data_IF_221830847075
#
_entry.id   IF_221830847075
#
_cell.length_a   1.000
_cell.length_b   1.000
_cell.length_c   1.000
_cell.angle_alpha   90.00
_cell.angle_beta   90.00
_cell.angle_gamma   90.00
#
_symmetry.space_group_name_H-M   'P 1'
#
loop_
_entity.id
_entity.type
_entity.pdbx_description
1 polymer ?
#
# COMPACT_ATOMS: atom_id res chain seq x y z
N UNK A 1 5.85 19.81 -4.61
CA UNK A 1 6.94 19.87 -3.40
C UNK A 1 7.13 20.41 -2.74
N UNK A 2 7.98 20.43 -1.59
CA UNK A 2 8.38 21.67 -0.91
C UNK A 2 8.84 22.66 -1.48
N UNK A 3 9.95 22.96 -2.33
CA UNK A 3 9.83 23.84 -2.86
C UNK A 3 9.15 24.75 -2.98
N UNK A 4 7.95 24.27 -4.22
CA UNK A 4 6.39 24.69 -4.46
C UNK A 4 5.65 25.71 -3.21
N UNK A 5 5.83 24.99 -2.22
CA UNK A 5 5.33 25.28 -0.81
C UNK A 5 5.79 26.48 -0.33
N UNK A 6 7.42 26.14 -0.77
CA UNK A 6 7.77 27.58 -0.19
C UNK A 6 7.99 28.87 -0.81
N UNK A 7 7.63 28.66 -2.14
CA UNK A 7 7.37 30.05 -3.22
C UNK A 7 5.97 30.55 -2.93
N UNK A 8 5.22 29.26 -3.01
CA UNK A 8 3.51 30.16 -2.47
C UNK A 8 3.18 30.79 -1.30
N UNK A 9 3.73 30.15 -0.72
CA UNK A 9 3.22 30.02 1.05
C UNK A 9 4.23 30.47 2.25
N UNK A 10 4.23 31.69 2.65
CA UNK A 10 5.22 31.95 3.54
C UNK A 10 4.86 32.00 4.89
N UNK A 11 5.99 30.18 5.72
CA UNK A 11 5.95 30.19 6.75
C UNK A 11 7.34 30.02 7.62
N UNK A 12 7.36 29.53 8.67
CA UNK A 12 9.10 29.44 8.95
C UNK A 12 9.45 28.12 8.99
N UNK A 13 8.41 27.06 8.99
CA UNK A 13 8.70 25.98 8.35
C UNK A 13 7.74 25.22 7.92
N UNK A 14 8.05 23.89 7.22
CA UNK A 14 7.72 23.12 6.15
C UNK A 14 7.78 21.85 6.25
N UNK A 15 6.54 21.14 6.14
CA UNK A 15 6.17 20.02 6.00
C UNK A 15 4.95 19.44 5.23
N UNK A 16 5.56 18.22 4.15
CA UNK A 16 4.93 17.41 3.24
C UNK A 16 4.53 15.98 3.86
N UNK A 17 3.34 16.39 3.42
CA UNK A 17 2.64 14.63 3.75
C UNK A 17 2.16 14.04 2.56
N UNK A 18 1.94 12.79 2.91
CA UNK A 18 1.20 12.19 1.90
C UNK A 18 0.55 11.18 2.15
N UNK A 19 -0.60 11.31 3.17
CA UNK A 19 -1.27 10.36 3.94
C UNK A 19 -2.40 9.91 2.43
N UNK A 20 -3.55 8.51 3.48
CA UNK A 20 -4.35 8.09 2.41
C UNK A 20 -5.61 7.89 2.19
N UNK A 21 -6.64 7.83 1.61
CA UNK A 21 -7.90 7.49 1.89
C UNK A 21 -8.40 6.76 3.12
N UNK A 22 -7.47 5.76 3.80
CA UNK A 22 -7.73 4.90 5.17
C UNK A 22 -7.86 6.15 6.56
N UNK A 23 -7.17 7.40 6.71
CA UNK A 23 -7.09 8.13 7.67
C UNK A 23 -8.41 8.08 8.04
N UNK A 24 -9.73 8.03 6.89
CA UNK A 24 -10.82 7.99 7.90
C UNK A 24 -11.24 7.00 9.00
N UNK A 25 -10.20 6.33 9.05
CA UNK A 25 -10.39 4.67 9.56
C UNK A 25 -9.15 4.55 10.37
N UNK A 26 -8.42 5.48 10.63
CA UNK A 26 -6.92 5.81 11.80
C UNK A 26 -6.40 4.89 11.24
N UNK A 27 -5.78 4.14 9.99
CA UNK A 27 -5.29 3.40 9.45
C UNK A 27 -4.41 3.80 8.02
N UNK A 28 -4.32 5.14 8.09
CA UNK A 28 -3.50 5.75 7.08
C UNK A 28 -2.23 5.11 7.18
N UNK A 29 -1.60 5.06 5.77
CA UNK A 29 -0.14 5.05 6.06
C UNK A 29 0.18 6.34 5.43
N UNK A 30 1.24 7.04 6.24
CA UNK A 30 1.27 8.60 6.34
C UNK A 30 2.71 8.68 5.87
N UNK A 31 3.45 9.15 4.64
CA UNK A 31 4.65 9.43 4.57
C UNK A 31 4.65 11.09 4.72
N UNK A 32 6.04 11.39 5.42
CA UNK A 32 6.06 13.12 5.24
C UNK A 32 7.72 13.11 5.62
N UNK A 33 7.94 14.38 5.04
CA UNK A 33 9.36 14.84 5.11
C UNK A 33 9.01 16.73 4.92
N UNK A 34 10.40 16.89 5.56
CA UNK A 34 10.33 18.50 5.90
C UNK A 34 11.63 18.95 6.55
N UNK A 35 11.02 20.15 7.23
CA UNK A 35 12.21 21.07 8.15
C UNK A 35 11.99 19.84 9.24
N UNK A 36 13.54 19.70 9.47
CA UNK A 36 13.82 18.49 10.65
C UNK A 36 13.30 18.75 12.06
N UNK A 37 14.13 20.15 12.48
CA UNK A 37 13.37 20.61 13.79
C UNK A 37 11.70 20.53 13.87
N UNK A 38 10.69 20.58 12.76
CA UNK A 38 9.17 19.85 13.61
C UNK A 38 8.81 18.52 12.82
N UNK A 39 9.79 17.44 12.77
CA UNK A 39 9.88 16.30 12.86
C UNK A 39 9.09 15.34 13.49
N UNK A 40 9.74 15.86 14.82
CA UNK A 40 8.85 14.62 15.87
C UNK A 40 7.01 15.44 15.97
N UNK A 41 6.84 16.52 16.25
CA UNK A 41 5.63 17.26 15.97
C UNK A 41 4.43 17.10 14.60
N UNK A 42 5.49 16.78 13.31
CA UNK A 42 5.06 16.32 12.61
C UNK A 42 4.03 14.52 12.65
N UNK A 43 5.08 14.21 13.05
CA UNK A 43 4.78 12.55 12.91
C UNK A 43 3.18 12.08 14.10
N UNK A 44 3.77 13.15 15.46
CA UNK A 44 2.57 13.45 16.40
C UNK A 44 1.27 13.25 15.94
N UNK A 45 1.33 14.43 15.06
CA UNK A 45 0.07 14.51 14.20
C UNK A 45 -0.70 13.77 13.84
N UNK A 46 0.62 13.39 12.33
CA UNK A 46 -0.07 12.69 11.07
C UNK A 46 -0.04 10.74 12.33
N UNK A 47 -0.02 10.63 13.30
CA UNK A 47 0.20 9.54 13.92
C UNK A 47 -1.20 8.84 14.42
N UNK A 48 -1.79 10.12 14.73
CA UNK A 48 -3.39 10.10 15.53
C UNK A 48 -4.33 9.56 14.13
N UNK A 49 -4.21 9.26 12.69
CA UNK A 49 -4.57 8.60 11.76
C UNK A 49 -3.99 7.55 11.15
N UNK A 50 -2.82 6.96 11.32
CA UNK A 50 -2.72 5.64 11.48
C UNK A 50 -0.84 5.94 11.23
N UNK A 51 0.01 4.78 10.59
CA UNK A 51 1.09 4.92 10.66
C UNK A 51 2.02 5.70 9.93
N UNK A 52 3.06 6.81 10.78
CA UNK A 52 3.59 7.78 9.89
C UNK A 52 5.21 7.55 9.79
N UNK A 53 5.47 7.66 8.78
CA UNK A 53 6.70 7.32 8.13
C UNK A 53 7.75 8.67 7.73
N UNK A 54 8.67 8.78 8.57
CA UNK A 54 9.43 10.04 7.88
C UNK A 54 10.86 9.61 6.75
N UNK A 55 10.98 10.28 5.82
CA UNK A 55 11.71 10.08 4.86
C UNK A 55 12.73 11.63 4.28
N UNK A 56 13.92 11.18 4.18
CA UNK A 56 14.98 12.17 4.61
C UNK A 56 14.86 13.08 3.09
N UNK A 57 13.89 13.07 1.84
CA UNK A 57 14.16 13.47 0.47
C UNK A 57 12.89 13.24 0.09
N UNK A 58 12.56 15.05 -1.00
CA UNK A 58 11.53 15.01 -1.66
C UNK A 58 11.47 13.89 -2.50
N UNK A 59 12.55 13.30 -3.17
CA UNK A 59 12.41 12.05 -4.14
C UNK A 59 11.64 10.93 -3.31
N UNK A 60 12.23 10.54 -1.88
CA UNK A 60 11.87 9.34 -1.58
C UNK A 60 10.25 9.77 -0.85
N UNK A 61 9.83 10.67 -0.93
CA UNK A 61 8.43 10.65 -0.52
C UNK A 61 7.60 10.54 -1.55
N UNK A 62 8.14 11.38 -2.87
CA UNK A 62 7.73 10.67 -3.62
C UNK A 62 7.49 9.46 -4.73
N UNK A 63 8.46 8.71 -4.33
CA UNK A 63 8.17 7.21 -4.33
C UNK A 63 7.59 6.57 -3.80
N UNK A 64 7.70 6.52 -1.96
CA UNK A 64 6.50 6.04 -1.07
C UNK A 64 5.30 6.80 -1.60
N UNK A 65 4.89 7.75 -2.03
CA UNK A 65 3.45 8.20 -2.69
C UNK A 65 2.76 6.94 -3.56
N UNK A 66 3.53 6.58 -4.60
CA UNK A 66 3.97 5.70 -5.36
C UNK A 66 2.58 3.92 -4.58
N UNK A 67 3.14 4.12 -2.88
CA UNK A 67 2.71 3.27 -2.36
C UNK A 67 1.52 3.54 -1.80
N UNK A 68 1.93 4.87 -0.83
CA UNK A 68 1.04 5.48 0.39
C UNK A 68 -0.10 5.81 -0.50
N UNK A 69 0.07 6.83 -1.73
CA UNK A 69 -1.44 7.16 -2.22
C UNK A 69 -1.73 6.24 -3.10
N UNK A 70 -1.44 5.46 -3.75
CA UNK A 70 -2.05 4.67 -5.04
C UNK A 70 -2.33 2.97 -4.26
N UNK A 71 -1.77 2.67 -3.27
CA UNK A 71 -1.53 1.35 -2.79
C UNK A 71 -3.27 0.63 -2.94
N UNK A 72 -3.73 1.79 -2.27
CA UNK A 72 -5.31 1.25 -1.69
C UNK A 72 -6.04 0.94 -3.36
N UNK A 73 -5.85 1.68 -4.09
CA UNK A 73 -6.59 1.40 -5.70
C UNK A 73 -5.45 0.18 -6.11
N UNK A 74 -4.44 -0.51 -6.07
CA UNK A 74 -4.07 -1.58 -6.66
C UNK A 74 -4.27 -2.69 -5.47
N UNK A 75 -4.92 -2.76 -3.95
CA UNK A 75 -4.92 -3.77 -3.32
C UNK A 75 -6.50 -3.73 -3.55
N UNK A 76 -7.69 -2.83 -3.53
CA UNK A 76 -8.79 -3.32 -4.49
C UNK A 76 -8.63 -3.77 -5.47
N UNK A 77 -8.13 -3.93 -6.51
CA UNK A 77 -7.70 -4.54 -7.98
C UNK A 77 -7.87 -5.91 -7.56
N UNK A 78 -6.92 -6.27 -6.43
CA UNK A 78 -6.14 -7.79 -6.12
C UNK A 78 -7.93 -8.03 -5.33
N UNK A 79 -8.26 -7.43 -4.15
CA UNK A 79 -9.56 -7.86 -4.00
C UNK A 79 -10.73 -8.13 -4.84
N UNK A 80 -10.96 -7.25 -5.51
CA UNK A 80 -11.97 -7.72 -6.78
C UNK A 80 -11.42 -8.93 -7.59
N UNK A 81 -10.64 -8.77 -8.03
CA UNK A 81 -10.23 -10.24 -8.72
C UNK A 81 -10.24 -11.58 -8.03
N UNK A 82 -10.13 -11.52 -6.83
CA UNK A 82 -9.84 -12.50 -5.83
C UNK A 82 -11.49 -13.16 -5.75
N UNK A 83 -12.45 -11.95 -5.40
CA UNK A 83 -14.00 -12.28 -5.46
C UNK A 83 -14.57 -12.54 -6.77
N UNK A 84 -14.17 -11.87 -8.14
CA UNK A 84 -14.32 -12.31 -8.74
C UNK A 84 -14.03 -14.01 -9.71
N UNK A 85 -13.02 -14.46 -8.99
CA UNK A 85 -12.04 -15.36 -9.33
C UNK A 85 -13.20 -16.60 -8.80
N UNK A 86 -14.13 -15.97 -7.19
CA UNK A 86 -14.47 -17.49 -6.57
C UNK A 86 -16.12 -17.35 -7.07
N UNK A 87 -16.44 -16.32 -7.96
CA UNK A 87 -17.83 -16.27 -8.44
C UNK A 87 -17.69 -17.06 -9.55
N UNK A 88 -16.41 -17.21 -10.45
CA UNK A 88 -16.45 -17.45 -11.69
C UNK A 88 -16.24 -19.14 -11.35
N UNK A 89 -16.05 -19.96 -9.96
CA UNK A 89 -16.00 -20.95 -9.66
C UNK A 89 -16.88 -21.26 -9.05
N UNK A 90 -18.52 -20.46 -8.78
CA UNK A 90 -19.54 -20.98 -8.73
C UNK A 90 -20.35 -20.61 -7.28
N UNK A 91 -19.55 -19.41 -6.56
CA UNK A 91 -19.81 -18.87 -5.20
C UNK A 91 -20.53 -17.63 -5.48
N UNK A 92 -21.66 -17.59 -4.46
CA UNK A 92 -22.33 -16.56 -4.39
C UNK A 92 -21.82 -14.65 -4.51
N UNK A 93 -21.85 -14.02 -4.94
CA UNK A 93 -21.55 -12.77 -4.85
C UNK A 93 -21.16 -12.21 -3.24
N UNK A 94 -22.24 -12.21 -3.07
CA UNK A 94 -22.05 -12.06 -1.36
C UNK A 94 -21.46 -12.73 -0.50
N UNK A 95 -20.88 -13.89 -0.71
CA UNK A 95 -20.09 -14.63 0.22
C UNK A 95 -18.81 -14.55 -0.20
N UNK A 96 -18.47 -14.50 -1.69
CA UNK A 96 -17.40 -13.81 -2.43
C UNK A 96 -16.78 -12.71 -1.32
N UNK A 97 -17.64 -11.49 -1.63
CA UNK A 97 -17.31 -10.25 -0.62
C UNK A 97 -16.31 -10.78 0.82
N UNK A 98 -17.45 -11.44 1.39
CA UNK A 98 -17.39 -11.31 2.53
C UNK A 98 -16.16 -12.21 3.45
N UNK A 99 -15.77 -13.47 2.16
CA UNK A 99 -14.49 -14.16 2.58
C UNK A 99 -13.36 -13.75 2.35
N UNK A 100 -13.45 -12.63 1.01
CA UNK A 100 -12.12 -11.57 0.93
C UNK A 100 -11.85 -10.82 1.41
N UNK A 101 -13.12 -10.07 2.48
CA UNK A 101 -13.00 -8.84 2.96
C UNK A 101 -12.61 -9.36 4.48
N UNK A 102 -12.63 -10.63 4.79
CA UNK A 102 -12.22 -11.83 6.17
C UNK A 102 -10.64 -11.66 6.13
N UNK A 103 -10.06 -12.17 4.86
CA UNK A 103 -8.95 -12.96 4.81
C UNK A 103 -7.89 -11.51 4.34
N UNK A 104 -8.20 -10.64 4.16
CA UNK A 104 -7.70 -8.96 3.95
C UNK A 104 -8.04 -8.62 5.26
N UNK A 105 -8.50 -8.83 6.37
CA UNK A 105 -8.32 -8.51 7.46
C UNK A 105 -7.09 -9.44 8.52
N UNK A 106 -7.34 -10.69 7.70
CA UNK A 106 -6.28 -11.69 8.58
C UNK A 106 -4.81 -11.49 7.83
N UNK A 107 -4.96 -11.34 7.36
CA UNK A 107 -3.42 -11.02 6.20
C UNK A 107 -2.21 -9.84 6.74
N UNK A 108 -3.14 -8.58 6.97
CA UNK A 108 -2.46 -7.44 7.64
C UNK A 108 -1.56 -7.73 8.53
N UNK A 109 -1.88 -8.81 9.93
CA UNK A 109 -0.38 -8.75 11.08
C UNK A 109 0.25 -9.84 10.70
N UNK A 110 -0.09 -11.21 9.14
CA UNK A 110 0.51 -11.79 8.89
C UNK A 110 1.98 -11.20 7.78
N UNK A 111 2.01 -10.35 7.87
CA UNK A 111 2.89 -9.22 6.65
C UNK A 111 3.88 -8.32 7.63
N UNK A 112 2.74 -7.78 8.45
CA UNK A 112 3.80 -7.20 9.91
C UNK A 112 4.57 -8.37 10.54
N UNK A 113 4.59 -9.25 10.62
CA UNK A 113 5.22 -10.09 11.74
C UNK A 113 6.06 -11.40 10.72
N UNK A 114 5.89 -11.01 9.51
CA UNK A 114 6.69 -12.13 8.60
C UNK A 114 7.42 -11.47 7.16
N UNK A 115 8.21 -11.89 6.91
CA UNK A 115 8.46 -11.79 5.37
C UNK A 115 7.58 -12.62 4.51
N UNK A 116 7.38 -11.74 3.02
CA UNK A 116 5.84 -12.40 2.31
C UNK A 116 6.58 -14.15 2.16
N UNK A 117 7.91 -14.36 1.51
CA UNK A 117 8.26 -15.30 1.34
C UNK A 117 8.08 -16.57 2.50
N UNK A 118 8.40 -16.57 3.39
CA UNK A 118 7.89 -17.50 4.72
C UNK A 118 6.69 -17.62 5.00
N UNK A 119 5.74 -16.46 4.13
CA UNK A 119 3.91 -16.52 4.71
C UNK A 119 3.54 -17.64 3.38
N UNK A 120 4.42 -17.66 2.07
CA UNK A 120 4.09 -18.03 0.96
C UNK A 120 4.73 -19.61 1.23
N UNK A 121 6.15 -19.93 1.73
CA UNK A 121 6.25 -21.17 1.90
C UNK A 121 5.62 -22.10 2.87
N UNK A 122 5.07 -21.20 4.17
CA UNK A 122 3.82 -22.25 5.40
C UNK A 122 2.94 -22.50 4.67
N UNK A 123 2.69 -22.04 3.47
CA UNK A 123 0.80 -22.45 2.87
C UNK A 123 0.83 -22.69 1.86
N UNK A 124 2.14 -23.36 0.99
CA UNK A 124 2.44 -24.04 -0.16
C UNK A 124 2.69 -25.47 0.16
N UNK A 125 1.65 -26.90 0.63
CA UNK A 125 2.22 -27.66 0.02
C UNK A 125 2.08 -28.10 -1.27
N UNK A 126 3.32 -29.71 -0.95
CA UNK A 126 3.70 -30.49 -2.31
C UNK A 126 2.16 -30.36 -3.26
N UNK A 127 2.19 -30.11 -4.45
CA UNK A 127 1.34 -30.28 -5.23
C UNK A 127 -0.79 -30.02 -4.66
N UNK A 128 -0.25 -28.89 -3.74
CA UNK A 128 -1.43 -28.23 -3.30
C UNK A 128 -2.06 -27.15 -3.91
N UNK A 129 -3.40 -26.85 -3.59
CA UNK A 129 -3.81 -25.43 -3.92
C UNK A 129 -2.94 -24.33 -4.37
N UNK A 130 -2.99 -23.87 -3.24
CA UNK A 130 -1.74 -23.04 -3.30
C UNK A 130 -0.55 -23.09 -4.15
N UNK A 131 -0.23 -23.97 -4.48
CA UNK A 131 1.27 -24.05 -5.38
C UNK A 131 0.78 -23.73 -6.83
N UNK A 132 -1.00 -24.77 -7.24
CA UNK A 132 -1.51 -24.32 -8.42
C UNK A 132 -1.64 -22.95 -8.97
N UNK A 133 -2.47 -22.18 -7.57
CA UNK A 133 -2.72 -20.84 -7.85
C UNK A 133 -1.69 -19.84 -7.94
N UNK A 134 -0.53 -20.36 -7.00
CA UNK A 134 0.85 -19.19 -6.95
C UNK A 134 1.49 -19.59 -8.38
N UNK A 135 1.92 -20.58 -9.16
CA UNK A 135 2.33 -20.93 -10.77
C UNK A 135 1.28 -19.80 -11.56
N UNK A 136 -0.15 -20.02 -11.32
CA UNK A 136 -0.65 -18.92 -12.49
C UNK A 136 -0.83 -17.93 -12.21
N UNK A 137 -0.24 -17.44 -11.05
CA UNK A 137 -0.18 -15.92 -10.84
C UNK A 137 1.34 -15.13 -11.37
N UNK A 138 1.97 -16.51 -11.21
CA UNK A 138 3.72 -16.15 -11.79
C UNK A 138 3.65 -16.34 -13.58
N UNK A 139 3.02 -16.98 -14.04
CA UNK A 139 3.06 -16.96 -15.76
C UNK A 139 1.95 -15.50 -15.63
N UNK A 140 1.24 -15.32 -15.11
CA UNK A 140 0.36 -14.19 -15.25
C UNK A 140 1.41 -12.92 -15.23
N UNK A 141 2.41 -12.99 -14.68
CA UNK A 141 3.48 -11.95 -14.46
C UNK A 141 2.76 -11.08 -13.07
N UNK A 142 2.37 -11.42 -12.18
CA UNK A 142 1.84 -10.39 -10.95
C UNK A 142 3.40 -9.72 -10.66
N UNK A 143 4.15 -10.00 -10.09
CA UNK A 143 5.39 -9.51 -9.72
C UNK A 143 5.55 -8.41 -10.66
N UNK A 144 5.68 -8.73 -11.46
CA UNK A 144 6.15 -7.92 -12.94
C UNK A 144 5.30 -6.75 -12.69
N UNK A 145 4.47 -6.92 -13.08
CA UNK A 145 3.30 -5.78 -13.15
C UNK A 145 2.96 -4.87 -12.13
N UNK A 146 2.86 -5.57 -10.53
CA UNK A 146 3.18 -4.55 -9.75
C UNK A 146 4.54 -3.57 -9.58
N UNK A 147 5.42 -4.47 -10.06
CA UNK A 147 7.34 -3.13 -10.09
C UNK A 147 6.66 -2.18 -11.03
N UNK A 148 6.46 -2.88 -12.53
CA UNK A 148 6.12 -1.62 -13.33
C UNK A 148 4.58 -0.48 -12.88
N UNK A 149 4.06 -0.95 -12.27
CA UNK A 149 3.14 0.02 -12.28
C UNK A 149 3.76 1.04 -10.62
N UNK A 150 4.25 0.95 -10.36
CA UNK A 150 5.09 1.64 -8.76
C UNK A 150 5.79 2.34 -9.72
N UNK A 151 6.70 1.95 -11.10
CA UNK A 151 7.32 2.59 -11.74
C UNK A 151 6.67 3.63 -12.17
N UNK A 152 5.37 3.33 -13.08
CA UNK A 152 4.80 4.21 -13.83
C UNK A 152 4.18 5.44 -12.84
N UNK A 153 3.71 5.16 -11.67
CA UNK A 153 3.11 5.81 -10.46
C UNK A 153 4.06 7.01 -10.30
N UNK A 154 5.26 6.51 -9.52
CA UNK A 154 6.43 7.33 -9.64
C UNK A 154 6.99 7.87 -10.56
N UNK A 155 6.47 7.95 -12.35
CA UNK A 155 6.99 8.88 -12.82
C UNK A 155 5.89 10.37 -13.24
N UNK A 156 4.46 9.76 -12.83
CA UNK A 156 3.55 10.94 -12.33
C UNK A 156 3.78 12.11 -11.05
N UNK A 157 4.53 11.25 -10.18
CA UNK A 157 4.44 12.08 -8.96
C UNK A 157 6.16 13.02 -9.62
N UNK A 158 6.90 12.76 -10.38
CA UNK A 158 7.56 13.60 -11.01
C UNK A 158 7.23 14.70 -11.75
N UNK A 159 6.03 15.31 -11.87
CA UNK A 159 5.63 15.81 -13.16
C UNK A 159 5.15 17.38 -12.30
#
# INVERSE_FOLDING_TARGET
SLEILKENIKAKNYIRTMPNVSAKFETSTTVITGDESKKDEAIEIFSSIGDTFWVDSQKEIDIATSVAGSGPALLALVAEAMMDGLVKEGMKRVDAINITNSLFKGFAPLIESNHPAIIKDSVMSPAGTTAAAYGALEEGGVRSSFIKAIGEAFKITQR
#
